data_IF_629742109405
#
_entry.id   IF_629742109405
#
_cell.length_a   1.000
_cell.length_b   1.000
_cell.length_c   1.000
_cell.angle_alpha   90.00
_cell.angle_beta   90.00
_cell.angle_gamma   90.00
#
_symmetry.space_group_name_H-M   'P 1'
#
loop_
_entity.id
_entity.type
_entity.pdbx_description
1 polymer ?
#
# COMPACT_ATOMS: atom_id res chain seq x y z
N UNK A 1 -24.82 25.33 7.87
CA UNK A 1 -23.69 25.74 7.62
C UNK A 1 -22.84 23.83 7.74
N UNK A 2 -22.64 23.26 7.26
CA UNK A 2 -21.79 21.88 7.40
C UNK A 2 -20.06 22.56 7.37
N UNK A 3 -20.18 22.55 9.41
CA UNK A 3 -18.71 22.72 9.31
C UNK A 3 -17.87 21.68 8.89
N UNK A 4 -16.92 22.11 7.96
CA UNK A 4 -15.90 20.57 7.51
C UNK A 4 -15.46 19.99 8.60
N UNK A 5 -15.93 18.51 8.65
CA UNK A 5 -15.18 17.62 10.07
C UNK A 5 -13.92 17.58 9.02
N UNK A 6 -12.70 17.89 9.70
CA UNK A 6 -11.16 18.70 9.28
C UNK A 6 -10.31 17.02 9.30
N UNK A 7 -10.22 16.40 8.00
CA UNK A 7 -9.61 15.41 8.07
C UNK A 7 -8.56 14.86 9.20
N UNK A 8 -9.13 13.79 10.35
CA UNK A 8 -8.26 13.62 11.23
C UNK A 8 -6.91 13.52 11.07
N UNK A 9 -6.41 13.52 12.06
CA UNK A 9 -4.72 13.72 12.30
C UNK A 9 -4.31 12.34 12.04
N UNK A 10 -2.97 12.13 11.63
CA UNK A 10 -2.11 10.93 12.07
C UNK A 10 -1.76 10.82 13.93
N UNK A 11 -1.94 12.01 14.23
CA UNK A 11 -1.62 12.16 15.91
C UNK A 11 -3.16 10.93 16.07
N UNK A 12 -4.37 11.49 15.49
CA UNK A 12 -5.59 10.88 16.17
C UNK A 12 -5.99 9.08 15.97
N UNK A 13 -4.90 8.81 14.98
CA UNK A 13 -4.80 7.29 15.06
C UNK A 13 -3.74 6.66 15.83
N UNK A 14 -3.39 7.47 16.54
CA UNK A 14 -1.97 7.12 17.30
C UNK A 14 -1.99 5.46 17.89
N UNK A 15 -0.96 4.53 17.27
CA UNK A 15 -0.85 2.98 18.04
C UNK A 15 -1.56 1.92 18.76
N UNK A 16 -1.71 0.93 17.85
CA UNK A 16 -1.44 -0.25 18.36
C UNK A 16 -0.69 -1.08 17.22
N UNK A 17 0.53 -1.41 17.96
CA UNK A 17 1.28 -2.29 18.07
C UNK A 17 2.79 -2.10 16.84
N UNK A 18 3.82 -1.84 17.72
CA UNK A 18 5.31 -2.18 16.98
C UNK A 18 6.04 -1.12 15.66
N UNK A 19 6.29 0.12 16.51
CA UNK A 19 7.04 0.98 15.76
C UNK A 19 7.09 2.03 14.67
N UNK A 20 7.77 3.07 15.21
CA UNK A 20 8.08 4.39 14.65
C UNK A 20 7.06 5.02 13.84
N UNK A 21 5.71 5.97 14.54
CA UNK A 21 5.55 7.49 14.11
C UNK A 21 4.34 7.20 13.11
N UNK A 22 3.77 6.45 12.35
CA UNK A 22 3.23 6.13 11.42
C UNK A 22 2.10 4.68 11.13
N UNK A 23 1.93 4.25 12.09
CA UNK A 23 1.37 3.27 12.37
C UNK A 23 0.11 3.03 12.81
N UNK A 24 -1.08 2.67 12.57
CA UNK A 24 -2.41 3.23 13.01
C UNK A 24 -2.98 2.03 12.49
N UNK A 25 -4.51 1.66 13.71
CA UNK A 25 -5.75 0.69 13.28
C UNK A 25 -6.49 1.62 12.88
N UNK A 26 -7.59 1.63 11.64
CA UNK A 26 -8.69 2.47 11.09
C UNK A 26 -9.71 1.58 10.22
N UNK A 27 -11.04 1.67 10.06
CA UNK A 27 -11.85 1.05 9.16
C UNK A 27 -11.37 0.94 7.92
N UNK A 28 -10.64 -0.01 6.80
CA UNK A 28 -10.44 -0.15 5.75
C UNK A 28 -11.23 0.87 4.89
N UNK A 29 -12.53 0.77 4.93
CA UNK A 29 -13.44 1.94 4.02
C UNK A 29 -12.81 2.88 3.82
N UNK A 30 -12.62 4.05 5.39
CA UNK A 30 -12.40 5.02 5.61
C UNK A 30 -11.21 5.64 4.42
N UNK A 31 -10.87 5.18 3.86
CA UNK A 31 -9.57 5.43 3.42
C UNK A 31 -9.29 5.20 1.89
N UNK A 32 -10.18 4.28 1.36
CA UNK A 32 -11.02 3.51 0.38
C UNK A 32 -11.01 4.40 -1.04
N UNK A 33 -10.48 4.69 -1.94
CA UNK A 33 -10.95 5.45 -3.44
C UNK A 33 -11.74 4.55 -3.80
N UNK A 34 -11.89 4.99 -4.60
CA UNK A 34 -12.60 5.21 -6.24
C UNK A 34 -11.49 5.02 -7.53
N UNK A 35 -11.14 3.62 -7.78
CA UNK A 35 -9.54 3.76 -8.84
C UNK A 35 -9.92 4.33 -9.89
N UNK A 36 -10.99 4.48 -10.20
CA UNK A 36 -11.68 4.85 -11.69
C UNK A 36 -11.19 6.51 -11.93
N UNK A 37 -11.64 7.30 -10.31
CA UNK A 37 -11.22 8.44 -9.86
C UNK A 37 -9.89 8.70 -10.28
N UNK A 38 -9.03 7.94 -10.33
CA UNK A 38 -7.54 7.99 -10.23
C UNK A 38 -6.74 7.78 -11.79
N UNK A 39 -5.39 8.01 -11.70
CA UNK A 39 -4.27 7.44 -12.73
C UNK A 39 -4.17 6.23 -12.42
N UNK A 40 -3.91 5.45 -13.38
CA UNK A 40 -3.29 3.84 -13.38
C UNK A 40 -1.59 4.40 -13.75
N UNK A 41 -1.14 3.07 -13.07
CA UNK A 41 0.56 3.32 -13.21
C UNK A 41 0.95 2.12 -13.82
N UNK A 42 2.18 2.32 -14.32
CA UNK A 42 3.17 0.57 -14.33
C UNK A 42 4.46 1.64 -14.11
N UNK A 43 5.03 0.84 -13.89
CA UNK A 43 6.81 0.57 -13.71
C UNK A 43 7.07 0.79 -15.24
N UNK A 44 8.30 1.81 -15.19
CA UNK A 44 8.69 2.30 -16.70
C UNK A 44 9.39 1.22 -16.78
N UNK A 45 10.16 0.18 -16.11
CA UNK A 45 11.00 -1.06 -16.18
C UNK A 45 10.93 -1.94 -15.08
N UNK A 46 11.31 -3.14 -15.89
CA UNK A 46 11.02 -4.38 -14.96
C UNK A 46 12.31 -4.01 -14.02
N UNK A 47 11.81 -3.57 -12.51
CA UNK A 47 12.97 -4.20 -11.36
C UNK A 47 12.64 -5.07 -10.34
N UNK A 48 13.82 -5.09 -9.50
CA UNK A 48 13.84 -5.11 -7.73
C UNK A 48 13.00 -4.28 -7.33
N UNK A 49 12.33 -4.83 -6.28
CA UNK A 49 11.64 -4.13 -5.63
C UNK A 49 12.58 -3.49 -4.34
N UNK A 50 12.62 -2.50 -3.82
CA UNK A 50 12.88 -2.49 -2.43
C UNK A 50 12.63 -3.42 -1.49
N UNK A 51 13.49 -3.78 -0.98
CA UNK A 51 13.57 -4.50 0.74
C UNK A 51 12.33 -3.80 1.23
N UNK A 52 11.61 -4.56 2.50
CA UNK A 52 10.66 -4.07 3.22
C UNK A 52 11.46 -4.60 4.56
N UNK A 53 11.12 -3.80 6.05
CA UNK A 53 11.53 -4.01 7.33
C UNK A 53 13.10 -4.16 7.37
N UNK A 54 13.54 -2.96 7.11
CA UNK A 54 15.06 -2.80 7.29
C UNK A 54 15.66 -2.52 8.60
N UNK A 55 15.37 -3.13 9.81
CA UNK A 55 16.13 -2.38 10.85
C UNK A 55 16.76 -3.27 11.27
N UNK A 56 18.19 -2.33 10.98
CA UNK A 56 19.72 -2.95 11.48
C UNK A 56 19.61 -3.04 13.43
N UNK A 57 20.57 -3.64 14.07
CA UNK A 57 20.91 -4.83 13.62
C UNK A 57 19.83 -6.10 13.54
N UNK A 58 18.47 -5.84 13.83
CA UNK A 58 17.96 -6.91 13.90
C UNK A 58 17.11 -7.33 12.85
N UNK A 59 17.02 -7.17 11.65
CA UNK A 59 16.44 -7.26 10.57
C UNK A 59 17.61 -6.84 9.09
N UNK A 60 18.03 -7.70 8.38
CA UNK A 60 18.68 -7.45 7.07
C UNK A 60 17.30 -7.22 6.01
N UNK A 61 16.15 -7.15 6.14
CA UNK A 61 14.98 -6.78 5.58
C UNK A 61 14.38 -7.78 5.10
N UNK A 62 13.11 -7.41 4.58
CA UNK A 62 12.48 -8.57 3.94
C UNK A 62 12.62 -8.77 2.04
N UNK A 63 13.08 -9.63 1.37
CA UNK A 63 12.42 -9.31 0.11
C UNK A 63 10.97 -9.40 -0.55
N UNK A 64 11.16 -8.22 -1.35
CA UNK A 64 9.78 -8.39 -2.29
C UNK A 64 9.38 -8.90 -3.32
N UNK A 65 7.90 -9.15 -4.06
CA UNK A 65 8.24 -9.60 -5.44
C UNK A 65 8.78 -8.52 -6.37
N UNK A 66 9.19 -8.55 -7.60
CA UNK A 66 10.00 -8.16 -8.61
C UNK A 66 8.32 -6.98 -8.82
N UNK A 67 8.58 -5.69 -9.21
CA UNK A 67 8.47 -4.79 -9.81
C UNK A 67 8.25 -5.08 -11.38
N UNK A 68 6.99 -4.96 -11.84
CA UNK A 68 6.96 -5.41 -13.48
C UNK A 68 6.27 -4.69 -14.30
N UNK A 69 6.57 -4.12 -15.48
CA UNK A 69 5.91 -3.22 -16.67
C UNK A 69 4.71 -3.86 -16.87
N UNK A 70 4.13 -5.04 -16.66
CA UNK A 70 3.35 -6.04 -16.72
C UNK A 70 1.93 -5.53 -15.65
N UNK A 71 2.99 -5.39 -14.79
CA UNK A 71 1.60 -4.94 -13.59
C UNK A 71 0.81 -3.66 -13.79
N UNK A 72 -0.27 -4.16 -13.47
CA UNK A 72 -1.11 -2.11 -13.56
C UNK A 72 -1.52 -2.12 -11.96
N UNK A 73 -0.76 -0.86 -11.71
CA UNK A 73 -0.95 -0.20 -10.30
C UNK A 73 -2.01 0.66 -10.56
N UNK A 74 -3.17 0.63 -9.91
CA UNK A 74 -4.25 1.45 -9.43
C UNK A 74 -4.38 1.85 -8.07
N UNK A 75 -5.00 3.62 -8.05
CA UNK A 75 -4.55 4.33 -6.31
C UNK A 75 -5.87 3.63 -5.81
N UNK A 76 -5.20 2.76 -4.74
CA UNK A 76 -6.46 2.24 -3.94
C UNK A 76 -6.88 2.66 -2.60
N UNK A 77 -6.44 3.65 -1.88
CA UNK A 77 -6.71 4.25 -0.73
C UNK A 77 -5.93 5.42 -0.74
N UNK A 78 -6.08 6.69 -0.30
CA UNK A 78 -5.70 8.19 0.12
C UNK A 78 -5.89 8.37 1.90
N UNK A 79 -4.47 8.71 1.93
CA UNK A 79 -4.33 8.72 3.37
C UNK A 79 -3.49 10.29 3.46
N UNK A 80 -4.13 10.79 4.14
CA UNK A 80 -3.79 12.68 4.95
C UNK A 80 -3.31 12.70 3.53
N UNK A 81 -3.61 12.90 2.19
CA UNK A 81 -3.69 13.57 1.41
C UNK A 81 -2.57 12.80 0.03
N UNK A 82 -1.81 11.72 1.12
CA UNK A 82 -0.60 10.65 0.58
C UNK A 82 -1.95 9.61 -0.33
N UNK A 83 -1.01 8.89 -1.33
CA UNK A 83 -1.86 7.78 -2.21
C UNK A 83 -1.15 6.81 -2.25
N UNK A 84 -1.92 5.59 -2.19
CA UNK A 84 -1.20 3.99 -2.03
C UNK A 84 -1.71 3.25 -3.40
N UNK A 85 -1.15 3.02 -3.84
CA UNK A 85 -1.38 2.29 -4.71
C UNK A 85 -0.89 0.83 -5.03
N UNK A 86 -2.13 -0.06 -5.64
CA UNK A 86 -1.88 -1.44 -5.58
C UNK A 86 -1.62 -1.88 -6.91
N UNK A 87 -1.77 -3.04 -6.80
CA UNK A 87 -1.71 -4.15 -7.88
C UNK A 87 -2.16 -5.67 -7.80
N UNK A 88 -3.56 -6.15 -8.43
CA UNK A 88 -3.63 -7.61 -8.59
C UNK A 88 -2.96 -8.74 -9.20
N UNK A 89 -1.67 -8.34 -9.61
CA UNK A 89 -0.79 -9.28 -10.24
C UNK A 89 0.25 -9.48 -9.16
N UNK A 90 0.46 -7.99 -9.09
CA UNK A 90 1.53 -8.11 -7.25
C UNK A 90 0.88 -8.76 -6.55
N UNK A 91 -0.23 -8.68 -5.86
CA UNK A 91 -0.83 -9.27 -5.03
C UNK A 91 -0.88 -11.27 -5.11
N UNK A 92 -0.92 -11.25 -6.60
CA UNK A 92 -1.03 -12.62 -6.85
C UNK A 92 0.26 -13.16 -6.95
N UNK A 93 1.32 -12.39 -7.19
CA UNK A 93 2.86 -13.03 -7.12
C UNK A 93 2.77 -12.85 -5.07
N UNK A 94 2.31 -12.54 -4.63
CA UNK A 94 2.52 -12.41 -3.02
C UNK A 94 1.69 -13.15 -2.53
N UNK A 95 0.08 -13.79 -3.18
CA UNK A 95 -0.51 -14.47 -2.13
C UNK A 95 0.04 -15.78 -1.08
N UNK A 96 0.85 -15.99 -1.01
CA UNK A 96 1.39 -17.16 0.16
C UNK A 96 2.02 -16.67 1.09
N UNK A 97 2.01 -15.44 1.14
CA UNK A 97 2.97 -14.78 2.29
C UNK A 97 1.89 -14.52 3.70
N UNK A 98 2.26 -15.27 4.72
CA UNK A 98 1.45 -14.82 5.94
C UNK A 98 2.75 -14.48 6.91
N UNK A 99 2.24 -14.15 8.42
CA UNK A 99 3.22 -13.92 9.56
C UNK A 99 3.92 -14.87 10.13
N UNK A 100 3.06 -16.02 9.60
CA UNK A 100 3.77 -17.73 10.58
C UNK A 100 5.39 -18.15 9.15
N UNK A 101 5.72 -17.27 8.15
CA UNK A 101 6.40 -17.66 7.48
C UNK A 101 6.51 -19.37 6.46
N UNK A 102 5.46 -19.63 6.76
CA UNK A 102 5.24 -20.71 5.52
C UNK A 102 4.75 -20.67 4.85
N UNK A 103 4.97 -21.34 3.44
CA UNK A 103 4.26 -21.63 2.53
C UNK A 103 2.88 -21.42 2.16
N UNK A 104 2.08 -21.03 1.86
CA UNK A 104 0.85 -21.41 1.85
C UNK A 104 0.30 -21.34 0.38
N UNK A 105 0.45 -22.38 -0.55
CA UNK A 105 -0.27 -22.35 -2.12
C UNK A 105 -1.81 -22.39 -2.25
N UNK A 106 -2.22 -22.63 -1.33
CA UNK A 106 -3.66 -22.41 -1.52
C UNK A 106 -4.38 -21.26 -1.27
N UNK A 107 -3.35 -20.14 -0.52
CA UNK A 107 -3.90 -19.01 -0.76
C UNK A 107 -4.02 -18.13 -2.30
N UNK A 108 -3.43 -18.94 -3.01
CA UNK A 108 -3.11 -18.12 -4.56
C UNK A 108 -3.80 -19.20 -5.54
N UNK A 109 -4.83 -19.79 -4.89
CA UNK A 109 -5.84 -20.85 -5.86
C UNK A 109 -7.03 -19.77 -6.25
N UNK A 110 -8.02 -20.56 -7.05
CA UNK A 110 -9.46 -19.48 -7.43
C UNK A 110 -9.91 -19.58 -6.18
N UNK A 111 -10.43 -18.41 -5.51
CA UNK A 111 -11.18 -17.89 -4.38
C UNK A 111 -10.65 -18.57 -3.02
N UNK A 112 -9.10 -18.83 -3.36
CA UNK A 112 -7.98 -18.58 -1.88
C UNK A 112 -8.49 -17.00 -1.41
N UNK A 113 -7.76 -17.52 -0.12
CA UNK A 113 -7.57 -16.45 0.92
C UNK A 113 -6.68 -15.16 0.42
N UNK A 114 -5.77 -15.22 -0.14
CA UNK A 114 -4.85 -14.43 -0.47
C UNK A 114 -3.54 -13.95 0.91
N UNK A 115 -2.91 -13.05 1.05
CA UNK A 115 -2.02 -12.72 1.69
C UNK A 115 -2.82 -12.18 2.81
N UNK A 116 -1.96 -12.16 3.98
CA UNK A 116 -2.28 -12.08 5.13
C UNK A 116 -2.33 -10.10 5.19
N UNK A 117 -1.42 -9.77 4.46
CA UNK A 117 -1.07 -8.42 4.22
C UNK A 117 -1.43 -8.13 2.99
N UNK A 118 -1.77 -6.91 2.39
CA UNK A 118 -1.80 -6.16 0.53
C UNK A 118 -0.85 -5.43 1.25
N UNK A 119 0.29 -5.76 0.15
CA UNK A 119 1.46 -4.59 -0.02
C UNK A 119 0.95 -3.40 -0.97
N UNK A 120 1.09 -2.29 -0.50
CA UNK A 120 1.32 -1.44 -1.27
C UNK A 120 2.39 -0.71 -1.36
N UNK A 121 2.25 0.72 -2.40
CA UNK A 121 3.23 1.65 -2.59
C UNK A 121 2.59 2.91 -2.07
N UNK A 122 3.34 3.79 -1.41
CA UNK A 122 2.67 5.36 -1.40
C UNK A 122 3.72 5.88 -2.46
N UNK A 123 2.60 6.55 -3.52
CA UNK A 123 3.20 7.33 -4.58
C UNK A 123 2.89 8.51 -5.16
N UNK A 124 4.18 9.49 -5.10
CA UNK A 124 3.54 10.95 -5.79
C UNK A 124 3.01 11.10 -7.32
N UNK A 125 2.19 11.92 -8.06
CA UNK A 125 1.75 12.37 -8.94
C UNK A 125 2.99 12.26 -10.01
N UNK A 126 3.90 12.72 -9.77
CA UNK A 126 4.96 12.63 -11.18
C UNK A 126 5.74 10.88 -11.25
N UNK A 127 5.08 10.00 -10.49
CA UNK A 127 5.46 8.43 -10.65
C UNK A 127 6.44 8.31 -9.81
N UNK A 128 6.97 9.22 -9.12
CA UNK A 128 7.61 9.23 -7.53
C UNK A 128 7.21 7.80 -6.59
N UNK A 129 7.98 7.02 -6.17
CA UNK A 129 7.60 6.11 -5.33
C UNK A 129 8.36 6.56 -4.07
N UNK A 130 7.74 6.30 -3.10
CA UNK A 130 8.95 6.39 -1.82
C UNK A 130 8.84 5.40 -0.11
N UNK A 131 7.65 4.30 -0.23
CA UNK A 131 7.56 3.95 1.01
C UNK A 131 6.28 2.65 0.72
N UNK A 132 6.49 1.62 1.38
CA UNK A 132 4.98 0.66 1.23
C UNK A 132 4.38 0.82 2.34
N UNK A 133 3.02 0.71 2.09
CA UNK A 133 1.79 0.63 2.53
C UNK A 133 1.64 -0.84 2.77
N UNK A 134 1.36 -1.48 4.10
CA UNK A 134 0.63 -3.30 4.49
C UNK A 134 -0.65 -2.18 5.05
N UNK A 135 -1.28 -3.32 4.72
CA UNK A 135 -2.76 -3.00 5.05
C UNK A 135 -2.85 -4.63 5.46
N UNK A 136 -3.41 -4.93 6.30
CA UNK A 136 -3.85 -6.12 6.73
C UNK A 136 -5.49 -6.54 5.70
N UNK A 137 -5.39 -7.86 5.37
CA UNK A 137 -6.17 -8.26 4.80
C UNK A 137 -7.76 -8.60 5.43
N UNK A 138 -8.39 -7.97 5.96
CA UNK A 138 -9.30 -8.00 7.43
C UNK A 138 -10.70 -8.74 6.97
N UNK A 139 -11.13 -8.46 5.27
CA UNK A 139 -12.20 -9.02 5.15
C UNK A 139 -11.99 -10.13 5.07
N UNK A 140 -10.52 -10.96 4.76
CA UNK A 140 -10.18 -12.29 4.55
C UNK A 140 -9.29 -12.82 5.50
N UNK A 141 -8.72 -12.39 6.09
CA UNK A 141 -7.81 -12.43 7.74
C UNK A 141 -8.73 -11.61 8.40
N UNK A 142 -9.82 -12.08 9.43
CA UNK A 142 -9.96 -11.29 10.32
C UNK A 142 -9.20 -11.13 11.87
N UNK A 143 -8.80 -10.37 12.34
CA UNK A 143 -8.21 -10.12 13.47
C UNK A 143 -8.92 -9.99 14.95
N UNK A 144 -8.17 -9.75 16.03
CA UNK A 144 -9.00 -9.73 17.34
C UNK A 144 -9.71 -7.70 17.14
N UNK A 145 -9.49 -6.98 16.45
CA UNK A 145 -9.77 -5.52 15.88
C UNK A 145 -10.74 -6.06 15.43
N UNK A 146 -12.02 -4.57 15.46
CA UNK A 146 -12.86 -4.70 14.90
C UNK A 146 -13.49 -5.64 13.35
N UNK A 147 -14.62 -6.49 13.19
CA UNK A 147 -14.33 -7.04 12.05
C UNK A 147 -13.84 -6.23 10.30
N UNK A 148 -14.17 -5.20 10.63
CA UNK A 148 -14.03 -3.99 9.42
C UNK A 148 -12.63 -2.81 9.59
N UNK A 149 -11.76 -3.23 10.89
CA UNK A 149 -10.73 -2.71 10.93
C UNK A 149 -9.45 -3.30 10.52
N UNK A 150 -8.19 -2.93 9.83
CA UNK A 150 -7.55 -2.61 9.02
C UNK A 150 -6.23 -2.12 9.84
N UNK A 151 -5.01 -2.87 9.57
CA UNK A 151 -3.77 -2.35 10.25
C UNK A 151 -3.01 -1.21 9.00
N UNK A 152 -2.63 -0.13 9.18
CA UNK A 152 -1.71 0.63 8.42
C UNK A 152 -0.73 0.41 9.04
N UNK A 153 0.24 0.06 7.79
CA UNK A 153 1.54 0.21 8.58
C UNK A 153 2.45 0.71 7.50
N UNK A 154 3.57 2.31 7.75
CA UNK A 154 4.68 2.85 6.74
C UNK A 154 5.83 2.24 6.50
N UNK A 155 6.41 2.20 5.66
CA UNK A 155 7.79 1.57 5.74
C UNK A 155 8.56 2.12 4.68
N UNK A 156 9.23 3.44 4.58
CA UNK A 156 10.70 3.65 3.99
C UNK A 156 11.97 3.42 4.34
N UNK A 157 12.03 2.07 4.81
CA UNK A 157 13.41 1.47 5.31
C UNK A 157 14.07 1.04 3.98
N UNK A 158 13.56 0.77 2.91
CA UNK A 158 13.89 0.66 1.59
C UNK A 158 14.47 1.22 1.27
N UNK A 159 15.36 0.76 -0.33
CA UNK A 159 16.13 2.16 -1.18
C UNK A 159 15.17 2.19 -2.15
N UNK A 160 14.47 3.54 -1.88
CA UNK A 160 14.02 3.99 -2.63
C UNK A 160 14.24 5.13 -4.31
N UNK A 161 15.58 4.99 -4.09
CA UNK A 161 16.37 6.04 -4.97
C UNK A 161 16.30 5.51 -6.68
N UNK A 162 16.45 6.38 -7.20
CA UNK A 162 16.95 6.59 -8.76
C UNK A 162 15.17 6.52 -9.16
N UNK A 163 14.67 7.15 -8.72
CA UNK A 163 13.00 7.70 -9.23
C UNK A 163 12.84 8.74 -10.28
N UNK A 164 12.06 8.85 -11.24
CA UNK A 164 10.54 8.08 -10.94
C UNK A 164 10.62 6.71 -11.39
N UNK A 165 9.79 5.87 -10.77
CA UNK A 165 10.16 4.47 -11.10
C UNK A 165 8.45 4.25 -12.20
N UNK A 166 7.52 4.63 -11.58
CA UNK A 166 6.41 5.01 -12.50
C UNK A 166 5.77 5.77 -13.59
N UNK A 167 5.29 5.18 -14.46
CA UNK A 167 4.56 6.03 -15.16
C UNK A 167 3.37 5.65 -15.62
N UNK A 168 2.37 6.81 -15.97
CA UNK A 168 0.98 7.04 -16.11
C UNK A 168 0.84 6.71 -17.49
N UNK A 169 -0.02 4.96 -17.47
CA UNK A 169 -0.42 4.37 -18.46
C UNK A 169 -1.98 4.62 -18.81
N UNK A 170 -2.66 4.62 -17.90
CA UNK A 170 -4.13 5.40 -18.09
C UNK A 170 -4.95 6.10 -17.02
N UNK A 171 -5.91 6.62 -17.80
CA UNK A 171 -7.00 7.74 -16.76
C UNK A 171 -5.80 9.00 -16.43
N UNK A 172 -4.68 9.48 -17.47
CA UNK A 172 -4.00 10.65 -17.02
C UNK A 172 -4.24 12.08 -16.88
N UNK A 173 -5.71 11.89 -17.78
CA UNK A 173 -6.25 12.97 -17.30
C UNK A 173 -6.89 13.46 -15.82
N UNK A 174 -6.49 12.30 -14.99
CA UNK A 174 -7.12 12.44 -13.59
C UNK A 174 -5.97 12.50 -12.84
N UNK A 175 -4.31 12.85 -13.34
CA UNK A 175 -4.00 12.96 -12.43
C UNK A 175 -4.07 14.13 -11.35
N UNK A 176 -4.69 14.97 -11.71
CA UNK A 176 -5.04 16.68 -10.95
C UNK A 176 -5.70 16.14 -9.53
N UNK A 177 -6.76 15.15 -9.38
CA UNK A 177 -6.71 14.37 -8.75
C UNK A 177 -6.24 13.73 -7.80
N UNK A 178 -4.84 13.89 -7.84
CA UNK A 178 -3.79 13.71 -6.80
C UNK A 178 -3.13 14.95 -6.66
N UNK A 179 -2.75 15.79 -7.78
CA UNK A 179 -2.05 17.24 -7.17
C UNK A 179 -3.05 17.98 -6.34
N UNK A 180 -4.20 18.29 -6.57
CA UNK A 180 -4.90 19.13 -6.19
C UNK A 180 -5.50 18.90 -4.24
N UNK A 181 -4.34 18.24 -4.20
CA UNK A 181 -4.19 18.05 -2.64
C UNK A 181 -2.99 18.50 -1.82
N UNK A 182 -1.90 18.36 -2.83
CA UNK A 182 -0.68 19.18 -2.00
C UNK A 182 -0.78 20.83 -1.44
N UNK A 183 -1.66 21.57 -2.09
CA UNK A 183 -1.64 22.80 -1.45
C UNK A 183 -2.73 23.21 -0.34
#
# INVERSE_FOLDING_TARGET
>A
MVTLSGCPTMADYGAATSGVGSDFVAPHEQFQVNPMSYPAFAVIQDREAPLADIHPPWSPGREMPPLKQSYRWEVSHKVHGEYLIGSQKFDQAWCRQTNDGQDHPEHCEPGGIGAEYLERIYIYPDGSAYAYGYLKNTPRWPHWFGKDETWFRHDDTGDWSGQPWFECVARCDKLDNMRANQE
#
